data_IF_330751929809
#
_entry.id   IF_330751929809
#
_cell.length_a   1.000
_cell.length_b   1.000
_cell.length_c   1.000
_cell.angle_alpha   90.00
_cell.angle_beta   90.00
_cell.angle_gamma   90.00
#
_symmetry.space_group_name_H-M   'P 1'
#
loop_
_entity.id
_entity.type
_entity.pdbx_description
1 polymer ?
#
# COMPACT_ATOMS: atom_id res chain seq x y z
N UNK A 1 -20.92 -13.75 -70.34
CA UNK A 1 -20.60 -14.34 -69.06
C UNK A 1 -19.69 -15.10 -68.64
N UNK A 2 -19.05 -14.57 -67.73
CA UNK A 2 -19.43 -14.13 -66.35
C UNK A 2 -18.20 -13.25 -65.47
N UNK A 3 -18.63 -12.36 -64.80
CA UNK A 3 -17.41 -11.71 -64.01
C UNK A 3 -17.95 -12.08 -62.71
N UNK A 4 -16.93 -12.72 -61.95
CA UNK A 4 -17.18 -12.19 -60.69
C UNK A 4 -15.47 -12.18 -59.36
N UNK A 5 -14.67 -11.59 -59.43
CA UNK A 5 -13.84 -11.60 -58.31
C UNK A 5 -14.05 -11.83 -57.12
N UNK A 6 -14.54 -12.65 -56.16
CA UNK A 6 -14.31 -13.29 -54.71
C UNK A 6 -13.81 -12.81 -54.16
N UNK A 7 -13.00 -11.30 -53.57
CA UNK A 7 -12.48 -11.12 -52.29
C UNK A 7 -13.09 -11.29 -51.33
N UNK A 8 -12.86 -12.46 -50.63
CA UNK A 8 -13.28 -13.23 -49.37
C UNK A 8 -12.08 -12.17 -48.17
N UNK A 9 -12.67 -10.94 -47.65
CA UNK A 9 -12.01 -10.04 -46.38
C UNK A 9 -11.23 -10.84 -45.84
N UNK A 10 -10.00 -10.64 -45.35
CA UNK A 10 -9.16 -10.75 -43.91
C UNK A 10 -10.47 -9.97 -42.52
N UNK A 11 -11.23 -10.84 -41.84
CA UNK A 11 -11.54 -10.21 -40.55
C UNK A 11 -10.52 -10.77 -39.96
N UNK A 12 -9.30 -9.35 -39.88
CA UNK A 12 -8.57 -9.44 -38.72
C UNK A 12 -9.03 -8.85 -37.35
N UNK A 13 -9.69 -9.82 -36.81
CA UNK A 13 -9.58 -8.89 -34.86
C UNK A 13 -8.11 -9.00 -34.57
N UNK A 14 -7.87 -7.71 -34.55
CA UNK A 14 -6.89 -7.35 -33.55
C UNK A 14 -7.77 -6.55 -32.11
N UNK A 15 -7.76 -7.72 -31.37
CA UNK A 15 -7.65 -7.59 -29.99
C UNK A 15 -7.02 -6.82 -29.58
N UNK A 16 -7.58 -5.69 -29.29
CA UNK A 16 -6.18 -4.16 -28.82
C UNK A 16 -6.04 -5.54 -27.21
N UNK A 17 -4.96 -6.03 -27.22
CA UNK A 17 -4.46 -6.44 -26.17
C UNK A 17 -3.51 -4.91 -25.67
N UNK A 18 -4.23 -3.76 -25.05
CA UNK A 18 -3.21 -2.85 -24.41
C UNK A 18 -2.34 -3.37 -23.48
N UNK A 19 -0.64 -3.19 -23.68
CA UNK A 19 -0.14 -4.00 -23.25
C UNK A 19 -0.46 -3.29 -21.68
N UNK A 20 -0.78 -3.79 -20.84
CA UNK A 20 -0.71 -3.31 -19.05
C UNK A 20 0.83 -2.94 -19.30
N UNK A 21 1.13 -2.46 -19.20
CA UNK A 21 2.67 -1.61 -18.43
C UNK A 21 2.49 -2.24 -17.16
N UNK A 22 3.14 -3.18 -16.57
CA UNK A 22 3.67 -3.96 -15.34
C UNK A 22 4.16 -2.24 -14.79
N UNK A 23 3.24 -1.94 -13.73
CA UNK A 23 3.65 -0.48 -13.04
C UNK A 23 5.05 -1.04 -12.01
N UNK A 24 6.11 -1.08 -12.55
CA UNK A 24 7.03 -1.35 -11.56
C UNK A 24 7.30 -0.12 -10.51
N UNK A 25 6.31 0.63 -10.16
CA UNK A 25 6.81 1.36 -9.15
C UNK A 25 5.39 1.53 -8.08
N UNK A 26 5.84 1.90 -7.26
CA UNK A 26 4.56 2.21 -5.87
C UNK A 26 3.73 3.46 -6.36
N UNK A 27 2.24 2.60 -6.71
CA UNK A 27 1.28 4.04 -6.74
C UNK A 27 0.99 5.13 -5.86
N UNK A 28 1.82 6.03 -5.55
CA UNK A 28 1.77 6.86 -4.31
C UNK A 28 0.13 8.09 -5.14
N UNK A 29 -0.62 8.54 -4.00
CA UNK A 29 -1.91 9.19 -3.68
C UNK A 29 -1.38 10.81 -4.15
N UNK A 30 -1.96 11.13 -5.43
CA UNK A 30 -2.46 12.55 -5.53
C UNK A 30 -2.33 13.64 -4.72
N UNK A 31 -1.77 14.67 -4.20
CA UNK A 31 -1.88 15.49 -3.18
C UNK A 31 -2.63 16.36 -3.41
N UNK A 32 -3.82 16.74 -2.90
CA UNK A 32 -4.79 18.15 -3.18
C UNK A 32 -4.37 19.31 -3.00
N UNK A 33 -4.44 19.90 -4.23
CA UNK A 33 -4.00 21.64 -4.54
C UNK A 33 -4.37 22.47 -3.17
N UNK A 34 -5.20 22.37 -2.83
CA UNK A 34 -5.82 22.86 -1.80
C UNK A 34 -5.04 22.72 -0.57
N UNK A 35 -4.33 21.82 -0.59
CA UNK A 35 -3.55 21.27 1.07
C UNK A 35 -2.21 22.19 1.17
N UNK A 36 -2.17 24.00 1.76
CA UNK A 36 -1.30 24.58 1.49
C UNK A 36 -0.28 24.62 2.52
N UNK A 37 -0.51 24.44 3.74
CA UNK A 37 0.32 23.90 4.36
C UNK A 37 1.14 22.77 4.80
N UNK A 38 2.29 21.87 5.01
CA UNK A 38 3.16 21.48 5.26
C UNK A 38 2.84 19.91 6.30
N UNK A 39 2.17 20.23 7.41
CA UNK A 39 1.34 20.30 8.37
C UNK A 39 0.15 19.14 7.61
N UNK A 40 -0.82 20.12 6.74
CA UNK A 40 -1.70 19.31 5.76
C UNK A 40 -1.45 18.17 5.05
N UNK A 41 -0.29 18.56 4.11
CA UNK A 41 0.17 17.34 3.43
C UNK A 41 0.81 16.27 4.23
N UNK A 42 1.59 16.20 5.20
CA UNK A 42 1.94 15.13 5.79
C UNK A 42 0.87 14.78 6.72
N UNK A 43 -0.21 15.11 6.78
CA UNK A 43 -1.70 14.44 7.22
C UNK A 43 -1.92 13.41 6.57
N UNK A 44 -2.44 14.55 5.29
CA UNK A 44 -3.12 13.57 4.05
C UNK A 44 -2.09 12.43 3.69
N UNK A 45 -0.90 12.63 3.35
CA UNK A 45 0.25 11.71 2.68
C UNK A 45 0.41 10.53 3.70
N UNK A 46 0.28 11.00 4.89
CA UNK A 46 0.39 9.81 5.90
C UNK A 46 -0.99 8.61 6.08
N UNK A 47 -1.86 9.06 5.52
CA UNK A 47 -3.57 8.75 5.84
C UNK A 47 -3.95 7.78 4.33
N UNK A 48 -3.35 8.58 3.39
CA UNK A 48 -3.54 8.51 2.00
C UNK A 48 -2.97 7.59 1.15
N UNK A 49 -1.73 7.48 2.08
CA UNK A 49 -0.39 6.93 1.40
C UNK A 49 -0.39 5.64 0.72
N UNK A 50 -1.19 4.68 1.08
CA UNK A 50 -1.85 3.65 0.83
C UNK A 50 -3.05 3.27 0.02
N UNK A 51 -3.56 3.94 -0.72
CA UNK A 51 -4.88 4.22 -1.11
C UNK A 51 -5.18 3.75 -2.77
N UNK A 52 -3.92 3.87 -3.35
CA UNK A 52 -3.85 3.55 -5.07
C UNK A 52 -2.89 1.56 -4.87
N UNK A 53 -2.57 1.38 -3.85
CA UNK A 53 -1.92 0.10 -4.00
C UNK A 53 -3.01 -0.74 -3.49
N UNK A 54 -3.20 -2.50 -4.10
CA UNK A 54 -3.49 -3.03 -4.60
C UNK A 54 -3.21 -4.39 -3.26
N UNK A 55 -3.95 -4.11 -2.35
CA UNK A 55 -3.46 -5.06 -0.89
C UNK A 55 -4.14 -6.41 -1.50
N UNK A 56 -5.02 -6.75 -2.34
CA UNK A 56 -5.37 -7.85 -2.62
C UNK A 56 -4.69 -8.81 -4.21
N UNK A 57 -3.99 -8.07 -4.45
CA UNK A 57 -3.13 -8.16 -5.76
C UNK A 57 -1.73 -8.95 -5.33
N UNK A 58 -1.79 -10.36 -5.70
CA UNK A 58 -0.38 -11.04 -5.45
C UNK A 58 0.85 -10.86 -5.99
N UNK A 59 0.33 -10.21 -7.62
CA UNK A 59 1.87 -9.84 -7.95
C UNK A 59 2.15 -8.22 -7.57
N UNK A 60 1.18 -7.03 -7.29
CA UNK A 60 1.93 -6.22 -6.35
C UNK A 60 2.57 -6.71 -5.09
N UNK A 61 2.17 -7.35 -4.50
CA UNK A 61 2.66 -7.62 -2.86
C UNK A 61 3.53 -8.24 -3.54
N UNK A 62 4.08 -8.92 -4.36
CA UNK A 62 5.17 -10.13 -4.55
C UNK A 62 6.43 -9.07 -5.01
N UNK A 63 5.88 -7.82 -5.88
CA UNK A 63 6.98 -6.65 -6.82
C UNK A 63 7.71 -6.50 -5.30
N UNK A 64 8.90 -6.33 -5.52
CA UNK A 64 10.00 -5.86 -4.07
C UNK A 64 9.65 -4.03 -4.76
N UNK A 65 9.60 -3.23 -5.45
CA UNK A 65 9.58 -2.15 -5.87
C UNK A 65 8.21 -1.25 -5.64
N UNK A 66 6.83 -2.55 -5.40
CA UNK A 66 5.73 -1.91 -4.89
C UNK A 66 5.82 -2.00 -3.36
N UNK A 67 5.61 -3.45 -2.82
CA UNK A 67 5.27 -3.93 -1.80
C UNK A 67 6.79 -3.29 -0.71
N UNK A 68 7.46 -3.74 -0.71
CA UNK A 68 8.85 -3.75 0.13
C UNK A 68 9.46 -1.89 0.23
N UNK A 69 9.77 -1.66 -1.23
CA UNK A 69 10.17 -0.40 -1.57
C UNK A 69 9.20 0.83 -0.89
N UNK A 70 7.98 0.67 -1.66
CA UNK A 70 6.60 1.42 -0.49
C UNK A 70 6.55 1.19 0.70
N UNK A 71 7.11 0.31 1.52
CA UNK A 71 6.54 -0.03 2.91
C UNK A 71 8.19 0.95 3.61
N UNK A 72 9.16 0.46 3.41
CA UNK A 72 10.36 1.25 3.01
C UNK A 72 10.33 3.05 3.16
N UNK A 73 9.68 3.28 2.03
CA UNK A 73 9.39 4.71 1.97
C UNK A 73 8.73 5.40 2.83
N UNK A 74 7.53 4.63 3.35
CA UNK A 74 6.17 4.61 4.16
C UNK A 74 6.95 4.93 5.86
N UNK A 75 7.73 3.62 5.82
CA UNK A 75 7.99 4.23 7.48
C UNK A 75 9.68 5.15 7.79
N UNK A 76 9.95 6.03 6.49
CA UNK A 76 10.86 6.55 6.01
C UNK A 76 10.40 7.94 6.62
N UNK A 77 9.08 8.23 6.01
CA UNK A 77 8.80 8.96 6.12
C UNK A 77 7.64 9.55 7.21
N UNK A 78 6.96 8.82 7.83
CA UNK A 78 6.41 8.59 9.47
C UNK A 78 7.47 8.97 10.13
N UNK A 79 9.17 8.53 10.37
CA UNK A 79 9.91 8.97 11.20
C UNK A 79 10.19 10.51 11.21
N UNK A 80 9.55 10.90 10.21
CA UNK A 80 10.29 12.70 9.78
C UNK A 80 8.70 13.12 10.72
N UNK A 81 7.57 12.91 10.47
CA UNK A 81 6.54 13.50 11.39
C UNK A 81 5.96 13.49 12.55
N UNK A 82 5.78 14.39 13.05
CA UNK A 82 4.70 14.04 14.27
C UNK A 82 4.11 12.53 14.97
N UNK A 83 4.22 12.80 16.17
CA UNK A 83 3.86 11.90 17.14
C UNK A 83 2.13 11.57 16.43
N UNK A 84 1.48 12.53 16.20
CA UNK A 84 -0.18 11.62 16.07
C UNK A 84 -0.41 11.25 14.74
N UNK A 85 0.44 11.91 13.45
CA UNK A 85 0.22 12.18 12.15
C UNK A 85 1.15 11.02 12.00
N UNK A 86 2.31 10.39 12.54
CA UNK A 86 2.87 8.82 12.51
C UNK A 86 1.85 7.44 12.65
N UNK A 87 1.29 7.68 13.88
CA UNK A 87 0.23 7.18 14.85
C UNK A 87 -0.80 6.95 13.54
N UNK A 88 -1.76 7.83 13.30
CA UNK A 88 -3.00 8.13 12.32
C UNK A 88 -2.37 7.28 10.81
N UNK A 89 -1.47 7.13 10.14
CA UNK A 89 -0.84 6.87 9.27
C UNK A 89 -0.57 5.15 9.46
N UNK A 90 -0.02 4.45 10.49
CA UNK A 90 -0.07 3.15 10.81
C UNK A 90 -1.25 2.90 10.72
N UNK A 91 -2.03 3.42 11.44
CA UNK A 91 -3.55 2.88 11.72
C UNK A 91 -4.36 2.52 10.26
N UNK A 92 -4.24 4.07 9.49
CA UNK A 92 -4.96 3.63 8.37
C UNK A 92 -4.43 2.56 7.34
N UNK A 93 -3.01 2.53 7.28
CA UNK A 93 -2.29 1.20 6.72
C UNK A 93 -2.10 0.19 6.81
N UNK A 94 -2.18 -0.18 8.26
CA UNK A 94 -3.00 -1.72 8.89
C UNK A 94 -4.11 -2.02 8.70
N UNK A 95 -5.34 -1.17 9.60
CA UNK A 95 -6.80 -1.49 8.61
C UNK A 95 -6.93 -2.12 7.02
N UNK A 96 -6.28 -1.49 5.91
CA UNK A 96 -6.13 -1.73 4.61
C UNK A 96 -5.48 -3.59 4.46
N UNK A 97 -3.81 -3.49 4.93
CA UNK A 97 -3.23 -4.12 4.82
C UNK A 97 -3.87 -5.72 5.73
N UNK A 98 -4.29 -5.42 6.71
CA UNK A 98 -4.64 -6.85 7.34
C UNK A 98 -6.33 -7.31 7.08
N UNK A 99 -6.69 -7.01 5.83
CA UNK A 99 -8.52 -7.45 5.86
C UNK A 99 -7.60 -8.73 4.83
N UNK A 100 -6.64 -9.24 4.31
CA UNK A 100 -6.78 -9.86 3.69
C UNK A 100 -5.03 -10.97 4.62
N UNK A 101 -5.32 -12.41 4.47
CA UNK A 101 -4.18 -13.05 4.82
C UNK A 101 -2.70 -12.86 4.46
N UNK A 102 -2.85 -12.96 2.96
CA UNK A 102 -1.21 -12.71 2.57
C UNK A 102 -0.81 -11.68 2.41
N UNK A 103 -1.44 -10.16 1.96
CA UNK A 103 -1.22 -9.18 2.47
C UNK A 103 -0.56 -8.88 4.04
N UNK A 104 -1.12 -9.27 5.06
CA UNK A 104 -0.71 -9.31 6.50
C UNK A 104 0.44 -10.02 6.66
N UNK A 105 0.16 -11.77 6.08
CA UNK A 105 1.98 -11.86 6.73
C UNK A 105 3.06 -11.05 5.88
N UNK A 106 2.82 -10.61 4.42
CA UNK A 106 4.05 -9.93 3.97
C UNK A 106 4.68 -8.79 4.41
N UNK A 107 3.35 -7.65 4.98
CA UNK A 107 3.68 -6.35 6.08
C UNK A 107 4.17 -7.00 7.52
N UNK A 108 3.69 -7.82 8.09
CA UNK A 108 4.43 -8.02 9.51
C UNK A 108 5.68 -8.52 9.31
N UNK A 109 5.87 -9.16 8.47
CA UNK A 109 7.26 -9.92 8.00
C UNK A 109 8.27 -8.70 7.58
N UNK A 110 8.02 -7.64 6.92
CA UNK A 110 8.51 -6.65 6.32
C UNK A 110 8.68 -5.89 8.08
N UNK A 111 7.89 -5.51 8.96
CA UNK A 111 7.93 -5.07 10.22
C UNK A 111 9.23 -5.56 10.78
N UNK A 112 8.96 -7.15 11.21
CA UNK A 112 9.69 -7.75 12.12
C UNK A 112 11.17 -7.39 11.25
N UNK A 113 11.52 -7.73 10.01
CA UNK A 113 12.56 -7.67 9.51
C UNK A 113 13.63 -6.13 9.56
N UNK A 114 12.69 -5.36 9.73
CA UNK A 114 12.83 -3.31 9.22
C UNK A 114 13.27 -3.10 10.83
N UNK A 115 12.42 -3.66 11.81
CA UNK A 115 12.61 -2.93 13.50
C UNK A 115 13.39 -3.63 14.45
N UNK A 116 13.21 -5.25 14.52
CA UNK A 116 13.53 -6.44 15.14
C UNK A 116 15.03 -5.99 14.70
N UNK A 117 15.52 -6.00 13.61
CA UNK A 117 16.61 -6.44 13.42
C UNK A 117 17.41 -4.98 13.99
N UNK A 118 18.58 -4.98 15.11
CA UNK A 118 19.35 -3.40 15.14
C UNK A 118 20.10 -3.23 14.38
N UNK A 119 20.36 -3.81 13.52
CA UNK A 119 21.39 -3.37 12.60
C UNK A 119 20.33 -2.86 11.28
N UNK A 120 19.11 -2.97 11.19
CA UNK A 120 18.38 -2.34 9.67
C UNK A 120 18.83 -0.32 10.21
N UNK A 121 18.81 0.02 8.62
CA UNK A 121 19.02 1.51 8.90
C UNK A 121 17.49 2.16 9.19
N UNK A 122 16.52 1.47 8.60
CA UNK A 122 15.06 1.77 8.81
C UNK A 122 14.71 1.71 10.33
N UNK A 123 15.52 1.08 11.43
CA UNK A 123 14.97 0.89 12.74
C UNK A 123 14.76 1.96 13.43
N UNK A 124 13.52 2.52 14.29
CA UNK A 124 12.73 3.70 14.55
C UNK A 124 11.92 3.17 15.73
N UNK A 125 11.72 3.40 16.88
CA UNK A 125 11.74 2.44 18.13
C UNK A 125 9.88 3.70 17.94
N UNK A 126 10.04 4.72 17.97
CA UNK A 126 9.07 5.63 17.76
C UNK A 126 8.29 5.38 17.12
N UNK A 127 8.28 5.13 15.65
CA UNK A 127 7.53 4.35 14.81
C UNK A 127 7.14 3.08 14.72
N UNK A 128 8.20 2.72 15.65
CA UNK A 128 7.71 0.55 15.83
C UNK A 128 6.41 1.22 17.41
N UNK A 129 6.61 2.28 17.89
CA UNK A 129 5.94 1.78 19.04
C UNK A 129 4.10 2.34 18.18
N UNK A 130 4.28 3.01 17.53
CA UNK A 130 3.03 3.23 16.72
C UNK A 130 2.46 1.75 16.05
N UNK A 131 2.86 0.71 15.75
CA UNK A 131 2.49 -0.35 14.89
C UNK A 131 2.17 -1.28 16.14
N UNK A 132 2.77 -1.66 17.34
CA UNK A 132 2.52 -1.96 18.42
C UNK A 132 1.41 -1.72 19.19
N UNK A 133 1.15 -0.44 18.82
CA UNK A 133 -0.10 0.51 19.79
C UNK A 133 -1.67 0.33 18.78
N UNK A 134 -1.38 0.46 17.87
CA UNK A 134 -2.25 -0.51 16.46
C UNK A 134 -2.89 -1.71 16.84
N UNK A 135 -1.83 -2.65 16.88
CA UNK A 135 -1.78 -4.21 17.28
C UNK A 135 -2.68 -4.15 18.25
N UNK A 136 -2.40 -3.72 19.94
CA UNK A 136 -3.00 -3.90 20.81
C UNK A 136 -4.71 -3.44 20.87
N UNK A 137 -4.73 -2.24 20.38
CA UNK A 137 -5.95 -1.83 20.16
C UNK A 137 -6.78 -2.76 19.61
N UNK A 138 -6.19 -3.30 18.28
CA UNK A 138 -6.91 -4.68 17.67
C UNK A 138 -7.48 -5.86 18.05
N UNK A 139 -6.24 -6.05 19.19
CA UNK A 139 -6.46 -6.99 20.37
C UNK A 139 -7.58 -6.80 21.36
N UNK A 140 -7.60 -5.65 22.34
CA UNK A 140 -8.95 -5.60 23.03
C UNK A 140 -10.07 -5.35 22.51
N UNK A 141 -10.15 -4.47 21.18
CA UNK A 141 -11.74 -4.81 20.69
C UNK A 141 -12.11 -6.05 20.24
N UNK A 142 -11.02 -6.97 20.55
CA UNK A 142 -11.73 -8.59 20.23
C UNK A 142 -12.22 -9.12 21.27
N UNK A 143 -12.12 -8.54 22.85
CA UNK A 143 -12.58 -9.29 23.91
C UNK A 143 -13.91 -8.70 24.03
N UNK A 144 -14.83 -10.00 24.14
CA UNK A 144 -16.46 -9.21 24.18
C UNK A 144 -16.52 -8.67 25.26
N UNK A 145 -17.11 -7.66 25.03
CA UNK A 145 -17.95 -6.59 26.17
C UNK A 145 -18.72 -7.44 27.28
N UNK A 146 -18.00 -7.90 28.41
CA UNK A 146 -18.59 -8.41 29.57
C UNK A 146 -19.58 -7.25 29.26
N UNK A 147 -20.78 -8.24 29.33
CA UNK A 147 -22.44 -7.35 29.63
C UNK A 147 -22.50 -6.85 31.09
N UNK A 148 -22.56 -6.27 31.17
CA UNK A 148 -22.70 -5.43 32.51
C UNK A 148 -23.96 -5.66 32.94
#
# INVERSE_FOLDING_TARGET
>A
MMARFIFLSFFMLVGALAPTKAQNSFPYPALPDSLRSVEQRAAYLSEHYWDNFNFSDTLELANKEMAEQGFVNFIDILARFDQEIAQKGVAAFTAKAYQQKPSKEKFESLIEHYYENPESPMRNDRVYACFWKTWRNHLTSMKPREKE
#
